data_IF_147436676588
#
_entry.id   IF_147436676588
#
_cell.length_a   1.000
_cell.length_b   1.000
_cell.length_c   1.000
_cell.angle_alpha   90.00
_cell.angle_beta   90.00
_cell.angle_gamma   90.00
#
_symmetry.space_group_name_H-M   'P 1'
#
loop_
_entity.id
_entity.type
_entity.pdbx_description
1 polymer ?
#
# COMPACT_ATOMS: atom_id res chain seq x y z
N UNK A 1 -7.05 45.20 -24.11
CA UNK A 1 -7.60 44.24 -22.96
C UNK A 1 -7.18 42.55 -23.97
N UNK A 2 -5.81 42.47 -23.00
CA UNK A 2 -4.61 41.43 -23.59
C UNK A 2 -4.58 40.55 -22.39
N UNK A 3 -5.72 39.18 -23.15
CA UNK A 3 -5.45 38.15 -21.76
C UNK A 3 -4.15 37.55 -21.74
N UNK A 4 -3.66 37.35 -20.48
CA UNK A 4 -2.83 37.04 -19.93
C UNK A 4 -2.58 35.43 -19.62
N UNK A 5 -2.12 34.54 -21.02
CA UNK A 5 -1.98 33.32 -20.34
C UNK A 5 -1.70 32.90 -18.95
N UNK A 6 -1.96 31.92 -17.93
CA UNK A 6 -1.38 31.82 -16.81
C UNK A 6 -0.71 30.35 -17.04
N UNK A 7 0.70 30.38 -17.57
CA UNK A 7 0.95 28.63 -17.48
C UNK A 7 1.20 28.21 -16.05
N UNK A 8 0.42 27.16 -15.72
CA UNK A 8 0.82 26.02 -15.11
C UNK A 8 2.06 25.07 -15.12
N UNK A 9 2.86 25.68 -14.26
CA UNK A 9 3.71 24.78 -14.31
C UNK A 9 3.48 23.60 -13.75
N UNK A 10 3.65 22.82 -14.33
CA UNK A 10 3.34 21.07 -13.89
C UNK A 10 5.08 20.49 -12.88
N UNK A 11 5.34 21.05 -11.78
CA UNK A 11 6.34 20.31 -11.36
C UNK A 11 6.28 18.60 -11.20
N UNK A 12 6.47 18.00 -12.29
CA UNK A 12 6.72 16.69 -12.01
C UNK A 12 7.33 15.96 -10.73
N UNK A 13 7.07 15.37 -10.03
CA UNK A 13 7.90 14.86 -8.56
C UNK A 13 8.71 14.14 -9.27
N UNK A 14 10.32 14.50 -9.07
CA UNK A 14 11.64 14.23 -9.07
C UNK A 14 11.49 12.52 -8.87
N UNK A 15 11.86 11.74 -9.98
CA UNK A 15 12.07 10.60 -9.86
C UNK A 15 12.97 9.90 -8.52
N UNK A 16 12.65 9.71 -7.38
CA UNK A 16 13.54 8.92 -6.68
C UNK A 16 14.21 7.53 -7.39
N UNK A 17 15.48 7.64 -6.91
CA UNK A 17 16.20 6.34 -6.99
C UNK A 17 15.94 5.44 -5.95
N UNK A 18 14.71 4.47 -6.08
CA UNK A 18 14.60 3.31 -4.76
C UNK A 18 15.83 2.63 -5.42
N UNK A 19 16.48 2.47 -4.55
CA UNK A 19 17.77 1.48 -4.45
C UNK A 19 16.55 -0.16 -4.77
N UNK A 20 17.68 -0.69 -6.50
CA UNK A 20 17.29 -1.98 -6.83
C UNK A 20 18.16 -3.02 -5.76
N UNK A 21 17.79 -3.05 -4.87
CA UNK A 21 18.06 -4.82 -4.41
C UNK A 21 17.30 -5.36 -4.26
N UNK A 22 17.35 -6.66 -4.88
CA UNK A 22 16.69 -7.70 -5.05
C UNK A 22 16.85 -8.97 -3.24
N UNK A 23 17.45 -8.20 -2.38
CA UNK A 23 17.01 -9.20 -1.05
C UNK A 23 16.05 -7.89 -0.22
N UNK A 24 15.38 -8.86 0.46
CA UNK A 24 14.09 -8.31 1.55
C UNK A 24 14.66 -7.65 2.97
N UNK A 25 15.15 -6.97 2.47
CA UNK A 25 16.22 -6.01 3.30
C UNK A 25 15.43 -5.05 3.77
N UNK A 26 15.02 -4.87 5.41
CA UNK A 26 14.63 -3.93 6.47
C UNK A 26 14.97 -2.59 6.39
N UNK A 27 14.10 -1.17 5.70
CA UNK A 27 14.80 -0.21 5.19
C UNK A 27 14.53 0.57 6.32
N UNK A 28 15.16 1.49 6.97
CA UNK A 28 14.63 2.59 7.87
C UNK A 28 13.25 3.52 7.57
N UNK A 29 12.70 3.62 8.00
CA UNK A 29 11.63 4.39 8.31
C UNK A 29 12.28 5.70 9.34
N UNK A 30 12.25 6.64 8.30
CA UNK A 30 12.62 8.17 9.34
C UNK A 30 11.15 8.61 9.95
N UNK A 31 11.95 9.08 11.03
CA UNK A 31 10.83 10.03 11.79
C UNK A 31 11.18 11.95 11.66
N UNK A 32 10.76 12.48 11.45
CA UNK A 32 11.31 13.96 11.30
C UNK A 32 10.03 14.57 11.45
N UNK A 33 10.27 16.13 12.81
CA UNK A 33 9.49 16.84 12.82
C UNK A 33 9.55 17.99 12.54
N UNK A 34 8.41 18.74 11.84
CA UNK A 34 8.29 19.97 11.03
C UNK A 34 8.56 21.16 12.06
N UNK A 35 8.93 22.23 11.29
CA UNK A 35 9.04 23.24 11.91
C UNK A 35 7.36 23.59 12.82
N UNK A 36 6.41 23.22 12.14
CA UNK A 36 4.74 23.49 12.79
C UNK A 36 4.65 22.72 14.06
N UNK A 37 5.64 20.98 14.04
CA UNK A 37 5.34 19.97 14.95
C UNK A 37 3.82 19.14 14.20
N UNK A 38 4.32 18.54 13.12
CA UNK A 38 3.46 17.64 12.49
C UNK A 38 5.09 16.71 12.22
N UNK A 39 4.62 15.57 12.47
CA UNK A 39 5.16 14.67 12.41
C UNK A 39 5.09 13.45 11.09
N UNK A 40 6.61 13.85 10.21
CA UNK A 40 6.21 12.76 8.95
C UNK A 40 7.06 11.83 8.95
N UNK A 41 6.66 11.07 8.29
CA UNK A 41 7.72 9.67 7.60
C UNK A 41 8.11 9.42 6.20
N UNK A 42 9.29 9.10 6.11
CA UNK A 42 9.98 8.83 4.95
C UNK A 42 11.19 7.76 5.07
N UNK A 43 11.46 7.59 3.94
CA UNK A 43 12.77 6.39 3.57
C UNK A 43 13.89 7.29 3.36
N UNK A 44 14.34 8.55 2.90
CA UNK A 44 15.21 9.07 3.01
C UNK A 44 15.38 10.18 3.75
N UNK A 45 16.23 11.18 4.39
CA UNK A 45 16.63 12.00 4.77
C UNK A 45 16.14 13.12 3.68
N UNK A 46 15.61 13.77 4.61
CA UNK A 46 15.38 15.69 3.64
C UNK A 46 16.27 16.44 4.11
N UNK A 47 17.46 16.57 3.79
CA UNK A 47 18.60 17.15 4.24
C UNK A 47 18.74 18.60 4.56
N UNK A 48 17.73 19.03 3.99
CA UNK A 48 17.58 20.86 3.57
C UNK A 48 16.74 21.29 4.84
N UNK A 49 16.08 20.58 5.80
CA UNK A 49 15.60 21.09 6.84
C UNK A 49 16.22 21.14 8.00
N UNK A 50 16.95 20.95 8.75
CA UNK A 50 18.39 20.90 9.43
C UNK A 50 18.05 20.42 10.73
N UNK A 51 16.48 19.72 10.69
CA UNK A 51 15.92 18.50 11.84
C UNK A 51 16.30 17.55 11.74
N UNK A 52 16.93 16.62 12.59
CA UNK A 52 17.65 15.40 12.82
C UNK A 52 16.61 14.44 12.55
N UNK A 53 16.49 13.61 11.54
CA UNK A 53 15.66 12.82 11.40
C UNK A 53 16.04 11.44 11.93
N UNK A 54 15.27 11.16 12.74
CA UNK A 54 15.35 9.65 13.71
C UNK A 54 14.70 8.36 13.33
N UNK A 55 16.03 7.46 13.44
CA UNK A 55 14.99 5.88 12.82
C UNK A 55 13.51 5.76 13.44
N UNK A 56 12.45 5.82 13.07
CA UNK A 56 10.94 5.25 14.09
C UNK A 56 10.98 3.97 14.17
N UNK A 57 11.37 3.04 12.79
CA UNK A 57 10.85 1.61 12.95
C UNK A 57 11.52 1.07 11.48
N UNK A 58 11.61 0.04 11.03
CA UNK A 58 12.18 -0.50 9.74
C UNK A 58 10.97 -1.36 9.29
N UNK A 59 11.42 -1.39 7.81
CA UNK A 59 10.06 -1.74 7.16
C UNK A 59 10.68 -2.46 5.60
N UNK A 60 9.32 -3.21 5.10
CA UNK A 60 9.83 -3.26 3.42
C UNK A 60 9.23 -2.31 2.84
N UNK A 61 10.89 -1.86 1.63
CA UNK A 61 10.33 -1.35 0.69
C UNK A 61 10.72 -2.13 -0.49
N UNK A 62 9.91 -1.47 -1.71
CA UNK A 62 9.87 -2.25 -2.96
C UNK A 62 9.18 -1.35 -3.67
N UNK A 63 9.32 -1.88 -4.96
CA UNK A 63 9.23 -1.25 -6.63
C UNK A 63 7.75 -1.82 -6.59
N UNK A 64 7.13 -2.99 -6.00
CA UNK A 64 6.46 -4.06 -6.75
C UNK A 64 5.49 -4.35 -5.27
N UNK A 65 4.41 -4.62 -5.34
CA UNK A 65 3.89 -4.91 -3.90
C UNK A 65 4.42 -6.61 -3.81
N UNK A 66 5.02 -6.61 -2.44
CA UNK A 66 4.97 -7.98 -1.93
C UNK A 66 3.76 -9.01 -1.47
N UNK A 67 3.88 -10.17 -1.46
CA UNK A 67 2.81 -10.91 -1.14
C UNK A 67 2.81 -11.14 0.37
N UNK A 68 1.55 -10.98 0.95
CA UNK A 68 1.64 -11.45 2.18
C UNK A 68 1.85 -9.89 3.46
N UNK A 69 2.02 -8.83 2.59
CA UNK A 69 2.54 -7.72 3.18
C UNK A 69 0.97 -6.83 2.89
N UNK A 70 0.90 -5.84 3.54
CA UNK A 70 0.05 -4.46 3.32
C UNK A 70 0.59 -3.17 2.90
N UNK A 71 -0.01 -2.63 2.28
CA UNK A 71 0.87 -1.08 2.22
C UNK A 71 0.73 -0.35 3.24
N UNK A 72 1.17 0.57 3.11
CA UNK A 72 1.31 1.70 4.19
C UNK A 72 1.39 2.89 3.45
N UNK A 73 0.72 3.81 3.39
CA UNK A 73 0.73 5.50 2.70
C UNK A 73 0.50 5.99 3.66
N UNK A 74 1.97 7.09 2.94
CA UNK A 74 1.58 8.60 3.52
C UNK A 74 0.84 9.49 2.89
N UNK A 75 -0.13 10.07 3.52
CA UNK A 75 -1.12 10.95 2.83
C UNK A 75 -1.38 12.36 3.78
N UNK A 76 -1.81 13.17 3.25
CA UNK A 76 -2.52 14.22 4.52
C UNK A 76 -3.69 14.35 3.79
N UNK A 77 -4.99 14.45 4.88
CA UNK A 77 -6.53 14.60 4.64
C UNK A 77 -7.06 15.65 5.32
N UNK A 78 -7.72 16.54 4.72
CA UNK A 78 -7.88 17.65 5.55
C UNK A 78 -7.02 18.49 6.71
N UNK A 79 -5.60 18.75 5.78
CA UNK A 79 -4.52 19.78 6.65
C UNK A 79 -3.55 18.46 7.63
N UNK A 80 -4.41 17.45 7.89
CA UNK A 80 -3.78 15.78 8.63
C UNK A 80 -2.93 15.44 8.25
N UNK A 81 -1.61 15.03 8.27
CA UNK A 81 -0.90 14.23 8.04
C UNK A 81 -1.24 12.85 8.47
N UNK A 82 -1.23 11.86 7.78
CA UNK A 82 -1.61 10.31 8.39
C UNK A 82 -1.23 9.49 7.78
N UNK A 83 -0.80 8.02 8.30
CA UNK A 83 -0.41 6.86 7.46
C UNK A 83 -1.81 5.94 7.37
N UNK A 84 -1.80 5.33 6.32
CA UNK A 84 -3.23 4.43 6.27
C UNK A 84 -2.95 3.58 5.38
N UNK A 85 -3.79 2.34 5.44
CA UNK A 85 -3.32 0.79 4.76
C UNK A 85 -3.98 1.01 3.11
N UNK A 86 -5.22 1.51 3.11
CA UNK A 86 -5.54 2.33 1.79
C UNK A 86 -5.17 3.46 1.82
N UNK A 87 -5.07 3.69 0.59
CA UNK A 87 -4.63 5.12 -0.53
C UNK A 87 -5.80 5.45 -0.48
N UNK A 88 -5.65 6.83 -0.03
CA UNK A 88 -6.89 8.02 -0.53
C UNK A 88 -7.66 7.53 -1.48
N UNK A 89 -8.66 7.57 -1.31
CA UNK A 89 -10.08 7.19 -2.54
C UNK A 89 -9.78 7.53 -4.07
N UNK A 90 -10.14 7.24 -4.95
CA UNK A 90 -9.21 7.87 -6.11
C UNK A 90 -7.96 8.20 -6.88
N UNK A 91 -6.77 7.79 -5.82
CA UNK A 91 -5.55 8.35 -5.77
C UNK A 91 -4.46 6.88 -5.67
N UNK A 92 -5.07 6.00 -6.00
CA UNK A 92 -4.77 4.47 -5.64
C UNK A 92 -3.41 4.16 -7.13
N UNK A 93 -3.98 5.39 -8.29
CA UNK A 93 -2.74 5.15 -9.42
C UNK A 93 -1.51 6.24 -9.05
N UNK A 94 -2.30 7.10 -8.37
CA UNK A 94 -1.09 8.38 -7.95
C UNK A 94 -0.28 7.99 -6.81
N UNK A 95 -0.75 7.25 -6.14
CA UNK A 95 0.21 7.27 -4.84
C UNK A 95 1.01 5.89 -4.22
N UNK A 96 2.56 6.06 -4.32
CA UNK A 96 2.74 4.68 -4.01
C UNK A 96 2.89 4.52 -2.52
N UNK A 97 2.93 3.17 -1.85
CA UNK A 97 3.01 3.29 -0.67
C UNK A 97 4.36 3.67 0.00
N UNK A 98 4.24 4.25 1.04
CA UNK A 98 5.36 4.57 1.74
C UNK A 98 6.77 3.55 2.23
N UNK A 99 5.71 2.37 2.34
CA UNK A 99 6.57 0.97 2.81
C UNK A 99 5.32 -0.08 3.00
N UNK A 100 5.77 -1.59 3.03
CA UNK A 100 4.92 -2.42 3.52
C UNK A 100 5.30 -2.88 4.55
N UNK A 101 4.19 -3.81 5.42
CA UNK A 101 4.39 -3.95 6.69
C UNK A 101 3.42 -5.52 6.82
N UNK A 102 3.85 -6.07 7.78
CA UNK A 102 2.76 -7.54 8.29
C UNK A 102 1.12 -6.91 8.96
N UNK A 103 0.22 -7.55 8.36
CA UNK A 103 -1.11 -7.27 8.46
C UNK A 103 -1.09 -6.98 10.21
N UNK A 104 -1.95 -6.70 10.99
CA UNK A 104 -2.02 -6.01 12.66
C UNK A 104 -2.53 -7.97 12.35
N UNK A 105 -2.60 -8.94 13.74
CA UNK A 105 -2.81 -9.77 13.82
C UNK A 105 -4.35 -10.54 14.12
N UNK A 106 -5.46 -9.30 14.39
CA UNK A 106 -6.85 -9.33 14.17
C UNK A 106 -7.10 -9.50 12.61
N UNK A 107 -6.67 -8.73 11.64
CA UNK A 107 -7.02 -8.58 9.93
C UNK A 107 -6.34 -9.70 9.25
N UNK A 108 -7.08 -10.80 9.39
CA UNK A 108 -6.71 -11.94 8.33
C UNK A 108 -7.16 -12.29 7.31
N UNK A 109 -7.84 -11.24 6.61
CA UNK A 109 -8.52 -11.04 5.47
C UNK A 109 -6.82 -10.82 4.34
N UNK A 110 -6.35 -9.47 5.53
CA UNK A 110 -5.23 -8.89 4.88
C UNK A 110 -4.19 -9.61 4.09
N UNK A 111 -3.60 -10.98 5.39
CA UNK A 111 -2.90 -11.51 4.80
C UNK A 111 -3.33 -12.80 3.59
N UNK A 112 -4.38 -12.77 2.74
CA UNK A 112 -4.92 -13.10 2.10
C UNK A 112 -5.18 -12.61 0.83
N UNK A 113 -5.43 -11.50 0.95
CA UNK A 113 -5.84 -10.44 -0.69
C UNK A 113 -4.69 -9.56 -0.83
N UNK A 114 -3.85 -9.04 0.44
CA UNK A 114 -3.23 -7.95 0.31
C UNK A 114 -1.77 -8.15 -0.69
N UNK A 115 -1.43 -7.62 -1.77
CA UNK A 115 -0.25 -7.49 -2.43
C UNK A 115 -0.74 -7.68 -3.73
N UNK A 116 0.24 -8.33 -4.69
CA UNK A 116 0.33 -8.50 -5.92
C UNK A 116 -0.60 -9.82 -6.40
N UNK A 117 -1.48 -9.89 -7.64
CA UNK A 117 -2.36 -11.44 -7.85
C UNK A 117 -1.70 -10.67 -9.73
N UNK A 118 -1.62 -11.98 -10.54
CA UNK A 118 -0.97 -12.55 -12.14
C UNK A 118 -2.73 -12.82 -12.00
N UNK A 119 -3.14 -12.17 -13.40
CA UNK A 119 -4.71 -12.09 -13.41
C UNK A 119 -4.66 -12.90 -15.28
N UNK A 120 -5.47 -13.62 -15.16
CA UNK A 120 -5.96 -13.84 -16.73
C UNK A 120 -7.75 -13.84 -16.76
N UNK A 121 -7.63 -13.32 -17.81
CA UNK A 121 -9.42 -12.40 -17.87
C UNK A 121 -9.44 -13.29 -19.20
N UNK A 122 -10.49 -13.96 -19.23
CA UNK A 122 -11.14 -14.60 -20.38
C UNK A 122 -12.51 -14.45 -21.01
N UNK A 123 -12.58 -13.55 -22.04
CA UNK A 123 -13.66 -12.80 -22.72
C UNK A 123 -14.50 -14.25 -23.04
N UNK A 124 -15.85 -13.86 -23.56
CA UNK A 124 -17.06 -14.87 -23.68
C UNK A 124 -16.49 -15.64 -25.39
N UNK A 125 -15.87 -14.40 -25.85
CA UNK A 125 -15.40 -15.37 -27.62
C UNK A 125 -14.73 -16.24 -27.28
N UNK A 126 -13.58 -16.45 -25.94
CA UNK A 126 -12.69 -16.75 -25.63
C UNK A 126 -11.05 -15.95 -26.12
N UNK A 127 -11.22 -15.03 -26.56
CA UNK A 127 -10.00 -14.27 -26.01
C UNK A 127 -9.17 -13.89 -25.02
N UNK A 128 -8.32 -13.50 -24.82
CA UNK A 128 -7.53 -14.11 -23.18
C UNK A 128 -6.75 -12.60 -23.11
N UNK A 129 -6.93 -11.76 -21.67
CA UNK A 129 -5.74 -10.77 -21.41
C UNK A 129 -5.40 -11.10 -20.23
N UNK A 130 -3.99 -10.97 -20.37
CA UNK A 130 -3.13 -10.78 -19.15
C UNK A 130 -2.99 -9.33 -17.90
N UNK A 131 -3.29 -9.31 -17.11
CA UNK A 131 -3.18 -8.33 -16.21
C UNK A 131 -2.66 -8.64 -14.90
N UNK A 132 -2.46 -7.30 -13.88
CA UNK A 132 -2.13 -7.46 -12.40
C UNK A 132 -2.97 -6.80 -11.85
N UNK A 133 -2.68 -7.00 -10.67
CA UNK A 133 -3.65 -6.48 -9.44
C UNK A 133 -2.86 -6.21 -8.21
N UNK A 134 -2.82 -4.93 -8.00
CA UNK A 134 -2.03 -5.11 -6.52
C UNK A 134 -3.28 -4.01 -5.62
N UNK A 135 -3.78 -5.00 -4.58
CA UNK A 135 -4.61 -5.31 -4.00
C UNK A 135 -4.60 -5.07 -2.25
N UNK A 136 -5.23 -3.90 -1.87
CA UNK A 136 -5.12 -3.56 -0.31
C UNK A 136 -6.59 -4.13 0.37
N UNK A 137 -6.59 -4.50 1.69
CA UNK A 137 -7.77 -4.76 2.43
C UNK A 137 -7.21 -4.19 3.91
N UNK A 138 -9.06 -3.39 4.25
CA UNK A 138 -9.04 -3.00 5.39
C UNK A 138 -10.36 -3.14 6.27
N UNK A 139 -10.47 -4.22 6.87
CA UNK A 139 -11.63 -4.72 7.25
C UNK A 139 -12.53 -5.72 5.93
N UNK A 140 -13.72 -4.84 5.51
CA UNK A 140 -14.18 -5.40 4.62
C UNK A 140 -13.60 -4.49 3.19
N UNK A 141 -13.24 -3.18 3.08
CA UNK A 141 -12.75 -2.53 1.96
C UNK A 141 -11.80 -3.00 1.64
N UNK A 142 -11.80 -3.16 0.35
CA UNK A 142 -11.34 -3.72 -0.83
C UNK A 142 -10.47 -2.47 -1.49
N UNK A 143 -9.19 -1.87 -1.56
CA UNK A 143 -8.68 -0.41 -2.64
C UNK A 143 -7.47 -1.70 -3.66
N UNK A 144 -7.15 -1.03 -4.87
CA UNK A 144 -5.92 -1.62 -5.46
C UNK A 144 -5.82 -0.51 -6.63
N UNK A 145 -5.12 -1.15 -7.15
CA UNK A 145 -4.73 -0.51 -8.83
C UNK A 145 -4.53 -2.01 -9.57
N UNK A 146 -4.35 -1.62 -10.95
CA UNK A 146 -4.00 -2.33 -11.81
C UNK A 146 -2.40 -2.06 -12.21
N UNK A 147 -1.62 -3.05 -12.79
CA UNK A 147 -0.81 -2.95 -13.26
C UNK A 147 -0.14 -1.96 -13.70
N UNK A 148 0.57 -0.85 -13.28
CA UNK A 148 0.74 0.16 -13.71
C UNK A 148 2.12 0.24 -14.47
N UNK A 149 2.49 -0.84 -15.47
CA UNK A 149 3.84 -0.61 -15.99
C UNK A 149 2.74 -1.19 -17.36
N UNK A 150 1.32 -1.18 -18.15
CA UNK A 150 0.55 -2.17 -18.55
C UNK A 150 -0.74 -0.58 -19.13
N UNK A 151 -0.86 -0.88 -20.26
CA UNK A 151 -1.77 0.00 -20.90
C UNK A 151 -3.29 -0.29 -19.86
N UNK A 152 -3.42 -0.91 -18.68
CA UNK A 152 -4.51 -0.93 -17.79
C UNK A 152 -3.69 -0.30 -16.67
N UNK A 153 -3.02 0.55 -16.51
CA UNK A 153 -2.75 1.29 -15.63
C UNK A 153 -3.70 3.10 -15.26
N UNK A 154 -4.45 3.41 -16.53
CA UNK A 154 -5.70 4.19 -16.95
C UNK A 154 -7.17 3.68 -16.07
N UNK A 155 -7.02 1.99 -15.71
CA UNK A 155 -8.08 1.87 -14.92
C UNK A 155 -7.57 1.67 -13.35
N UNK A 156 -9.43 2.44 -12.99
CA UNK A 156 -9.48 2.91 -11.50
C UNK A 156 -10.25 1.98 -10.66
N UNK A 157 -10.33 1.34 -9.60
CA UNK A 157 -10.85 0.72 -8.79
C UNK A 157 -11.85 1.35 -8.34
N UNK A 158 -12.83 1.66 -8.46
CA UNK A 158 -14.04 3.09 -7.92
C UNK A 158 -14.83 2.59 -6.43
N UNK A 159 -14.86 1.36 -6.64
CA UNK A 159 -15.52 0.32 -5.31
C UNK A 159 -14.59 -0.68 -4.57
N UNK A 160 -14.50 -1.16 -4.05
CA UNK A 160 -14.14 -2.52 -3.46
C UNK A 160 -14.65 -3.19 -2.33
N UNK A 161 -14.74 -4.39 -2.47
CA UNK A 161 -15.65 -5.32 -1.22
C UNK A 161 -14.90 -5.92 -1.15
N UNK A 162 -14.33 -7.06 0.60
CA UNK A 162 -14.15 -8.20 0.74
C UNK A 162 -15.02 -8.73 1.24
N UNK A 163 -15.81 -9.57 1.44
CA UNK A 163 -17.08 -10.41 2.41
C UNK A 163 -16.81 -11.76 1.74
N UNK A 164 -16.82 -12.58 3.10
CA UNK A 164 -17.03 -14.38 2.73
C UNK A 164 -16.07 -14.71 2.02
N UNK A 165 -15.06 -14.13 1.50
CA UNK A 165 -13.92 -15.00 0.89
C UNK A 165 -14.69 -14.26 -1.01
N UNK A 166 -14.97 -13.32 -0.80
CA UNK A 166 -15.33 -12.80 -2.51
C UNK A 166 -15.00 -11.62 -2.16
N UNK A 167 -14.67 -11.40 -3.56
CA UNK A 167 -13.74 -10.04 -4.03
C UNK A 167 -15.16 -9.37 -5.20
N UNK A 168 -15.34 -8.24 -4.74
CA UNK A 168 -16.43 -7.24 -5.54
C UNK A 168 -15.94 -5.74 -5.99
N UNK A 169 -15.42 -5.58 -7.54
CA UNK A 169 -14.90 -4.26 -7.35
C UNK A 169 -15.81 -4.45 -8.51
N UNK A 170 -15.81 -2.73 -8.78
CA UNK A 170 -16.27 -1.74 -9.55
C UNK A 170 -14.98 -0.72 -10.48
N UNK A 171 -14.77 -1.30 -11.54
CA UNK A 171 -13.42 -0.80 -12.29
C UNK A 171 -14.12 0.24 -13.14
N UNK A 172 -13.79 1.75 -13.76
CA UNK A 172 -13.67 2.30 -14.61
C UNK A 172 -12.38 2.49 -15.06
N UNK A 173 -12.35 2.20 -16.75
CA UNK A 173 -11.63 2.01 -17.49
C UNK A 173 -11.73 2.82 -18.53
N UNK A 174 -11.17 4.20 -19.15
CA UNK A 174 -11.29 5.03 -20.62
C UNK A 174 -12.74 5.47 -20.14
N UNK A 175 -13.94 4.98 -21.12
CA UNK A 175 -15.35 5.47 -21.04
C UNK A 175 -15.98 4.13 -20.82
N UNK A 176 -15.73 2.88 -20.47
CA UNK A 176 -16.28 1.96 -19.97
C UNK A 176 -16.38 1.12 -18.32
N UNK A 177 -17.59 1.14 -17.95
CA UNK A 177 -17.31 0.45 -16.63
C UNK A 177 -17.58 -1.47 -16.50
N UNK A 178 -17.01 -1.75 -15.44
CA UNK A 178 -16.91 -3.45 -15.66
C UNK A 178 -17.41 -3.58 -14.11
N UNK A 179 -17.84 -4.39 -13.88
CA UNK A 179 -17.94 -4.99 -12.77
C UNK A 179 -17.66 -6.60 -12.34
N UNK A 180 -16.85 -6.59 -11.54
CA UNK A 180 -15.75 -7.95 -11.33
C UNK A 180 -16.23 -8.90 -9.95
N UNK A 181 -16.69 -9.96 -10.06
CA UNK A 181 -16.53 -10.47 -8.81
C UNK A 181 -15.96 -12.02 -8.81
N UNK A 182 -15.87 -12.51 -7.47
CA UNK A 182 -15.20 -13.63 -7.65
C UNK A 182 -14.71 -14.41 -6.13
N UNK A 183 -14.45 -15.60 -6.12
CA UNK A 183 -14.19 -15.95 -4.77
C UNK A 183 -12.62 -16.52 -4.61
N UNK A 184 -12.61 -16.49 -3.55
CA UNK A 184 -10.71 -16.99 -3.02
C UNK A 184 -10.78 -18.21 -2.14
N UNK A 185 -9.99 -19.41 -2.87
CA UNK A 185 -10.03 -20.54 -2.27
C UNK A 185 -8.36 -20.59 -2.62
N UNK A 186 -7.92 -21.14 -1.49
CA UNK A 186 -6.60 -21.51 -1.34
C UNK A 186 -5.27 -21.15 -2.30
N UNK A 187 -5.54 -19.82 -2.33
CA UNK A 187 -4.53 -19.19 -2.68
C UNK A 187 -4.59 -18.86 -4.18
N UNK A 188 -5.82 -19.55 -4.62
CA UNK A 188 -6.31 -19.05 -5.93
C UNK A 188 -7.46 -18.62 -6.01
N UNK A 189 -8.08 -17.35 -6.86
CA UNK A 189 -8.80 -16.46 -6.90
C UNK A 189 -9.23 -16.95 -8.35
N UNK A 190 -11.15 -16.25 -8.49
CA UNK A 190 -11.51 -16.11 -10.07
C UNK A 190 -13.48 -16.52 -9.67
N UNK A 191 -13.20 -15.63 -10.82
CA UNK A 191 -14.92 -15.62 -10.92
C UNK A 191 -15.13 -14.87 -12.68
N UNK A 192 -15.97 -13.94 -12.54
CA UNK A 192 -16.99 -13.28 -13.30
C UNK A 192 -16.46 -12.00 -13.28
N UNK A 193 -16.13 -11.31 -15.04
CA UNK A 193 -16.57 -9.97 -14.89
C UNK A 193 -17.52 -9.87 -16.42
N UNK A 194 -17.99 -8.40 -16.06
CA UNK A 194 -18.84 -7.89 -17.05
C UNK A 194 -18.98 -6.49 -17.40
N UNK A 195 -19.23 -6.35 -18.42
CA UNK A 195 -19.40 -4.39 -18.64
C UNK A 195 -20.81 -3.89 -17.91
N UNK A 196 -20.95 -2.93 -17.74
CA UNK A 196 -21.96 -2.70 -17.37
C UNK A 196 -23.15 -2.45 -18.48
N UNK A 197 -22.77 -2.36 -19.71
CA UNK A 197 -23.89 -1.62 -20.24
C UNK A 197 -24.01 -3.24 -21.00
N UNK A 198 -23.88 -4.41 -20.49
CA UNK A 198 -24.12 -5.62 -21.55
C UNK A 198 -22.74 -6.15 -22.55
N UNK A 199 -22.11 -4.73 -23.11
CA UNK A 199 -21.77 -5.08 -24.08
C UNK A 199 -20.87 -6.50 -24.48
N UNK A 200 -19.76 -6.54 -23.41
CA UNK A 200 -18.71 -7.44 -22.81
C UNK A 200 -18.92 -8.25 -21.36
N UNK A 201 -18.57 -9.50 -21.80
CA UNK A 201 -18.01 -10.19 -20.21
C UNK A 201 -17.00 -11.64 -20.45
N UNK A 202 -17.10 -11.97 -19.41
CA UNK A 202 -15.99 -13.14 -19.18
C UNK A 202 -15.51 -13.69 -17.53
N UNK A 203 -15.10 -14.71 -17.72
CA UNK A 203 -14.12 -15.11 -16.64
C UNK A 203 -13.14 -14.57 -16.46
N UNK A 204 -12.81 -14.82 -14.85
CA UNK A 204 -11.01 -14.56 -14.59
C UNK A 204 -10.57 -15.51 -13.83
N UNK A 205 -9.51 -15.42 -13.50
CA UNK A 205 -8.11 -16.58 -12.93
C UNK A 205 -7.43 -15.24 -12.34
N UNK A 206 -7.28 -15.68 -10.94
CA UNK A 206 -6.08 -15.48 -10.43
C UNK A 206 -5.07 -15.73 -9.67
N UNK A 207 -3.50 -16.04 -9.31
CA UNK A 207 -2.60 -16.19 -8.54
C UNK A 207 -2.03 -15.37 -8.32
N UNK A 208 -1.82 -15.44 -6.71
CA UNK A 208 -0.22 -15.18 -6.32
C UNK A 208 1.21 -15.23 -7.44
N UNK A 209 1.69 -13.94 -7.54
CA UNK A 209 3.03 -14.17 -8.20
C UNK A 209 4.09 -15.67 -7.15
N UNK A 210 4.86 -16.29 -8.58
CA UNK A 210 5.65 -17.01 -7.38
C UNK A 210 6.79 -16.37 -6.67
N UNK A 211 7.40 -16.57 -5.28
CA UNK A 211 7.96 -16.38 -4.23
C UNK A 211 9.16 -15.51 -4.97
N UNK A 212 9.95 -15.84 -5.79
CA UNK A 212 11.28 -15.98 -6.21
C UNK A 212 11.51 -14.14 -7.22
N UNK A 213 9.85 -13.81 -7.49
CA UNK A 213 9.37 -12.47 -7.77
C UNK A 213 8.89 -11.31 -7.00
N UNK A 214 8.69 -11.86 -6.04
CA UNK A 214 8.49 -10.97 -4.51
C UNK A 214 9.18 -10.81 -3.62
N UNK A 215 9.42 -9.67 -2.91
CA UNK A 215 10.61 -9.64 -1.84
C UNK A 215 10.12 -10.49 -0.81
N UNK A 216 10.99 -11.22 -0.27
CA UNK A 216 11.29 -11.99 0.96
C UNK A 216 10.90 -11.04 2.22
N UNK A 217 9.21 -11.79 2.71
CA UNK A 217 9.04 -11.21 3.82
C UNK A 217 10.24 -12.07 5.16
N UNK A 218 10.67 -10.84 5.85
CA UNK A 218 11.79 -11.26 6.98
C UNK A 218 11.08 -12.42 8.08
N UNK A 219 11.35 -13.01 8.53
CA UNK A 219 11.24 -14.11 9.32
C UNK A 219 10.73 -13.43 10.39
N UNK A 220 11.55 -12.16 11.00
CA UNK A 220 11.43 -11.34 12.35
C UNK A 220 10.12 -11.11 13.03
N UNK A 221 9.73 -11.40 14.16
CA UNK A 221 8.64 -11.06 14.46
C UNK A 221 8.46 -9.33 14.76
N UNK A 222 6.90 -9.09 13.93
CA UNK A 222 6.96 -7.80 13.88
C UNK A 222 6.16 -7.28 14.92
N UNK A 223 6.47 -5.92 15.64
CA UNK A 223 6.07 -4.80 16.72
C UNK A 223 4.88 -3.74 16.22
N UNK A 224 4.07 -4.05 16.63
CA UNK A 224 2.76 -3.11 16.80
C UNK A 224 2.85 -1.67 16.55
N UNK A 225 2.90 -1.41 15.51
CA UNK A 225 2.64 0.30 15.05
C UNK A 225 1.25 0.76 15.05
N UNK A 226 1.16 1.86 16.41
CA UNK A 226 -0.22 2.26 16.69
C UNK A 226 -0.32 3.78 15.95
N UNK A 227 -1.78 4.45 15.92
CA UNK A 227 -1.47 6.05 15.53
C UNK A 227 -2.32 6.19 16.97
N UNK A 228 -2.10 7.23 17.25
CA UNK A 228 -2.01 8.20 18.44
C UNK A 228 -2.61 10.10 18.17
N UNK A 229 -3.71 10.24 18.41
CA UNK A 229 -4.73 11.35 18.13
C UNK A 229 -4.60 12.45 19.43
N UNK A 230 -4.15 13.34 18.59
CA UNK A 230 -4.27 14.70 19.68
C UNK A 230 -5.79 15.49 20.07
N UNK A 231 -6.08 15.35 20.95
CA UNK A 231 -8.08 15.32 21.12
C UNK A 231 -8.18 17.03 20.87
N UNK A 232 -7.46 18.09 20.72
CA UNK A 232 -7.95 19.14 20.64
C UNK A 232 -7.84 18.95 18.86
N UNK A 233 -6.43 19.49 18.26
CA UNK A 233 -5.83 19.62 16.75
C UNK A 233 -6.19 18.86 16.17
N UNK A 234 -6.54 17.24 16.63
CA UNK A 234 -6.90 15.99 15.65
C UNK A 234 -5.73 15.44 15.21
N UNK A 235 -4.71 16.02 15.24
CA UNK A 235 -2.84 15.44 14.85
C UNK A 235 -2.87 13.99 14.83
N UNK A 236 -1.95 13.61 14.15
CA UNK A 236 -1.67 12.50 14.41
C UNK A 236 -0.13 11.98 14.44
N UNK A 237 0.24 11.33 15.12
CA UNK A 237 1.46 10.41 15.46
C UNK A 237 1.73 9.09 15.81
N UNK A 238 2.59 8.50 14.82
CA UNK A 238 2.84 6.91 14.83
C UNK A 238 3.43 6.54 15.75
N UNK A 239 3.97 5.25 16.60
CA UNK A 239 4.17 4.69 18.07
C UNK A 239 4.49 3.72 18.25
N UNK A 240 5.55 2.78 18.35
CA UNK A 240 5.77 1.76 18.57
C UNK A 240 4.81 1.10 19.83
N UNK A 241 4.48 -0.14 20.15
CA UNK A 241 4.20 -0.59 21.35
C UNK A 241 4.54 -0.07 22.75
N UNK A 242 5.95 0.54 22.55
CA UNK A 242 6.36 0.44 23.73
C UNK A 242 6.74 1.77 24.22
N UNK A 243 6.08 2.98 22.99
CA UNK A 243 6.50 4.21 23.45
C UNK A 243 5.11 4.95 23.31
N UNK A 244 5.15 5.36 24.25
CA UNK A 244 4.15 6.15 24.67
C UNK A 244 4.38 7.96 24.88
N UNK A 245 2.95 8.66 24.58
CA UNK A 245 2.65 9.67 24.64
C UNK A 245 2.25 10.27 25.86
N UNK A 246 1.78 11.28 26.14
CA UNK A 246 1.11 11.59 27.57
C UNK A 246 -0.12 12.77 26.86
N UNK A 247 -1.31 12.74 27.63
CA UNK A 247 -2.13 13.85 27.75
C UNK A 247 -1.69 15.17 26.72
N UNK A 248 -2.63 15.60 26.04
CA UNK A 248 -3.67 14.85 25.62
C UNK A 248 -3.53 13.86 24.61
N UNK A 249 -2.74 13.28 23.87
CA UNK A 249 -2.88 12.14 23.26
C UNK A 249 -3.16 10.83 23.52
N UNK A 250 -4.43 10.37 22.81
CA UNK A 250 -4.61 9.23 23.05
C UNK A 250 -4.66 8.28 21.76
N UNK A 251 -4.21 6.76 22.11
CA UNK A 251 -4.15 6.03 21.38
C UNK A 251 -4.98 5.10 20.51
N UNK A 252 -4.78 4.26 19.70
CA UNK A 252 -6.08 3.91 18.76
C UNK A 252 -6.50 2.43 19.50
N UNK A 253 -7.34 1.56 19.25
CA UNK A 253 -7.30 0.54 20.28
C UNK A 253 -7.04 -0.59 19.61
N UNK A 254 -6.35 -0.48 18.02
CA UNK A 254 -6.48 -1.51 17.47
C UNK A 254 -4.63 -1.03 16.43
N UNK A 255 -3.47 -1.76 16.32
CA UNK A 255 -2.39 -1.37 15.51
C UNK A 255 -2.45 -1.20 14.05
N UNK A 256 -2.35 -0.12 13.23
CA UNK A 256 -2.14 0.07 11.90
C UNK A 256 -1.50 -0.62 11.51
N UNK A 257 -0.35 -1.63 11.72
CA UNK A 257 0.20 -2.71 11.12
C UNK A 257 0.99 -3.80 12.48
N UNK A 258 2.05 -4.30 11.70
CA UNK A 258 3.29 -4.59 12.36
C UNK A 258 4.35 -4.52 11.72
N UNK A 259 5.36 -3.88 12.62
CA UNK A 259 6.92 -2.76 11.91
C UNK A 259 8.00 -3.79 12.74
N UNK A 260 9.14 -3.68 12.11
CA UNK A 260 10.32 -4.29 13.14
C UNK A 260 11.20 -3.10 13.49
N UNK A 261 11.30 -3.51 15.24
CA UNK A 261 12.47 -2.37 15.89
C UNK A 261 13.63 -2.26 15.59
N UNK A 262 14.09 -0.96 15.32
CA UNK A 262 15.09 -0.14 15.03
C UNK A 262 16.57 -0.91 15.23
N UNK A 263 16.44 -1.49 16.55
CA UNK A 263 17.28 -2.47 17.28
C UNK A 263 17.48 -3.92 16.65
N UNK A 264 16.45 -4.65 16.10
CA UNK A 264 16.60 -5.87 15.29
C UNK A 264 17.37 -5.80 14.47
N UNK A 265 18.48 -5.01 14.17
CA UNK A 265 19.57 -5.26 12.87
C UNK A 265 20.79 -6.25 13.72
N UNK A 266 20.78 -6.75 14.33
CA UNK A 266 21.58 -8.03 14.70
C UNK A 266 21.27 -9.15 13.92
N UNK A 267 20.44 -9.28 13.80
CA UNK A 267 19.92 -10.44 12.48
C UNK A 267 20.43 -10.12 10.95
N UNK A 268 20.52 -9.15 10.68
CA UNK A 268 20.48 -8.95 9.22
C UNK A 268 22.46 -9.15 8.87
N UNK A 269 23.18 -9.20 9.75
CA UNK A 269 24.29 -8.93 9.00
C UNK A 269 24.70 -10.17 9.10
N UNK A 270 24.31 -11.44 9.61
CA UNK A 270 24.67 -12.59 9.60
C UNK A 270 24.49 -13.83 8.67
N UNK A 271 23.58 -13.42 7.39
CA UNK A 271 23.15 -14.39 6.53
C UNK A 271 24.86 -14.27 5.18
N UNK A 272 25.11 -13.38 5.25
CA UNK A 272 26.81 -13.40 4.63
C UNK A 272 28.30 -14.22 4.95
N UNK A 273 28.00 -15.15 6.16
CA UNK A 273 28.84 -15.82 6.75
C UNK A 273 28.82 -17.26 6.89
N UNK A 274 27.94 -17.95 5.88
CA UNK A 274 27.95 -19.26 5.89
C UNK A 274 28.18 -19.71 4.28
N UNK A 275 29.38 -19.22 3.65
CA UNK A 275 29.91 -20.28 2.23
C UNK A 275 30.72 -20.91 3.01
#
# INVERSE_FOLDING_TARGET
MVGRCLAATFLLPSSASVATGADGLLTPILRETTADEVEEYSTFSRDDSGTPATIAFHAVTAREWPTGLVPVYAFERRGVYQLGRLPPRGRENFIEPLFFALAPGHDTNATRIAGRWRVVATHREGSVSELGWELAVEGEKLAGRFDQNTDYRFAYVTEGVWRTNRIELKVDYINDRFEIGGGVTNGLAGGSWRRTDDGDSGSWTARRPPDNESATVPSLVGVPLFEWTHAESGRRRYRLEHETLPAPWSRSMLPLCLVWNPTDRHCLEHSSACQ
#
